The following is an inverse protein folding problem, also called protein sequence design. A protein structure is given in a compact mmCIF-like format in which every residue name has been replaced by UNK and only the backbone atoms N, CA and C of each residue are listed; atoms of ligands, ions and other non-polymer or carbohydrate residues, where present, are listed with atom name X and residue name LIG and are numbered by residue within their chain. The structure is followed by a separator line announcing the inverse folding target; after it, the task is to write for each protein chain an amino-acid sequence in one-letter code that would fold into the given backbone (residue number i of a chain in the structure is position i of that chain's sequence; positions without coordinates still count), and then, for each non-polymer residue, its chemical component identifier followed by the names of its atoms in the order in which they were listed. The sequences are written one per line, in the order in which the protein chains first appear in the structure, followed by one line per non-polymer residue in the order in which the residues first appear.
data_IF_922635195145
#
_entry.id   IF_922635195145
#
_cell.length_a   1.000
_cell.length_b   1.000
_cell.length_c   1.000
_cell.angle_alpha   90.00
_cell.angle_beta   90.00
_cell.angle_gamma   90.00
#
_symmetry.space_group_name_H-M   'P 1'
#
loop_
_entity.id
_entity.type
_entity.pdbx_description
1 polymer ?
#
# COMPACT_ATOMS: atom_id res chain seq x y z
N UNK A 1 -8.78 4.73 -6.09
CA UNK A 1 -7.41 4.57 -6.54
C UNK A 1 -7.63 2.22 -7.14
N UNK A 2 -8.68 2.23 -6.78
CA UNK A 2 -8.94 0.78 -6.65
C UNK A 2 -9.26 0.65 -8.75
N UNK A 3 -9.42 1.23 -9.33
CA UNK A 3 -9.34 1.61 -10.90
C UNK A 3 -8.41 2.31 -11.70
N UNK A 4 -7.39 2.20 -11.75
CA UNK A 4 -6.53 2.45 -12.88
C UNK A 4 -7.30 2.58 -14.33
N UNK A 5 -6.97 3.67 -15.17
CA UNK A 5 -7.66 4.02 -16.34
C UNK A 5 -6.78 3.95 -17.11
N UNK A 6 -5.95 2.70 -17.04
CA UNK A 6 -4.60 2.43 -18.25
C UNK A 6 -4.69 0.93 -18.42
N UNK A 7 -4.88 0.95 -19.87
CA UNK A 7 -4.62 -0.70 -19.66
C UNK A 7 -3.40 -1.85 -19.31
N UNK A 8 -3.64 -2.65 -19.10
CA UNK A 8 -2.80 -3.93 -18.60
C UNK A 8 -1.22 -3.95 -19.57
N UNK A 9 0.01 -4.27 -18.54
CA UNK A 9 1.08 -4.04 -18.71
C UNK A 9 1.78 -3.08 -19.69
N UNK A 10 0.78 -1.83 -19.47
CA UNK A 10 1.12 -0.62 -20.01
C UNK A 10 2.44 0.56 -19.53
N UNK A 11 2.51 0.50 -18.49
CA UNK A 11 3.47 1.11 -17.47
C UNK A 11 4.52 0.41 -17.44
N UNK A 12 5.75 1.18 -17.39
CA UNK A 12 7.16 0.42 -16.56
C UNK A 12 7.23 0.77 -15.38
N UNK A 13 6.90 1.63 -14.40
CA UNK A 13 6.86 1.77 -13.05
C UNK A 13 5.61 2.86 -12.46
N UNK A 14 5.23 2.15 -11.53
CA UNK A 14 4.11 3.10 -10.48
C UNK A 14 5.19 3.46 -9.09
N UNK A 15 4.67 4.63 -8.55
CA UNK A 15 5.18 5.34 -7.53
C UNK A 15 4.18 6.11 -6.93
N UNK A 16 4.03 5.58 -5.95
CA UNK A 16 2.98 6.12 -4.76
C UNK A 16 3.52 6.86 -3.07
N UNK A 17 2.51 7.68 -3.20
CA UNK A 17 3.11 8.64 -1.39
C UNK A 17 2.03 8.25 -0.84
N UNK A 18 2.15 7.72 0.19
CA UNK A 18 0.80 8.09 1.71
C UNK A 18 -0.57 7.96 1.00
N UNK A 19 -1.00 7.36 -0.09
CA UNK A 19 -2.35 7.42 -0.49
C UNK A 19 -2.89 5.97 -0.77
N UNK A 20 -2.13 4.79 -0.36
CA UNK A 20 -2.55 3.84 -0.79
C UNK A 20 -3.21 3.05 0.53
N UNK A 21 -2.70 3.96 1.84
CA UNK A 21 -3.88 4.26 3.14
C UNK A 21 -5.41 4.41 3.46
N UNK A 22 -5.57 5.30 2.06
CA UNK A 22 -6.98 5.77 2.31
C UNK A 22 -8.13 5.09 1.28
N UNK A 23 -7.06 3.70 0.93
CA UNK A 23 -8.00 3.05 0.04
C UNK A 23 -8.86 2.15 1.19
N UNK A 24 -10.36 1.70 1.14
CA UNK A 24 -10.59 0.62 1.94
C UNK A 24 -10.47 -0.33 1.42
N UNK A 25 -10.11 -0.54 0.15
CA UNK A 25 -9.72 -1.98 -0.51
C UNK A 25 -8.16 -2.19 -1.43
N UNK A 26 -7.10 -2.00 -0.21
CA UNK A 26 -5.86 -2.43 -0.57
C UNK A 26 -5.30 -3.44 -1.65
N UNK A 27 -6.20 -4.13 -1.27
CA UNK A 27 -6.19 -5.84 -1.99
C UNK A 27 -6.63 -5.42 -3.93
N UNK A 28 -7.58 -4.61 -3.77
CA UNK A 28 -8.28 -4.09 -5.03
C UNK A 28 -6.87 -3.10 -5.73
N UNK A 29 -6.24 -2.57 -4.85
CA UNK A 29 -5.17 -0.97 -5.28
C UNK A 29 -3.88 -2.10 -5.49
N UNK A 30 -3.43 -3.19 -4.77
CA UNK A 30 -2.10 -3.89 -5.35
C UNK A 30 -2.26 -4.50 -6.74
N UNK A 31 -3.70 -5.13 -6.73
CA UNK A 31 -3.89 -6.00 -8.00
C UNK A 31 -4.05 -5.22 -9.07
N UNK A 32 -4.59 -3.77 -8.70
CA UNK A 32 -4.39 -3.13 -10.18
C UNK A 32 -3.11 -2.61 -10.80
N UNK A 33 -2.52 -2.53 -9.46
CA UNK A 33 -1.14 -1.55 -9.52
C UNK A 33 0.17 -3.01 -10.16
N UNK A 34 -0.18 -3.73 -10.11
CA UNK A 34 0.15 -5.11 -10.69
C UNK A 34 -0.08 -5.41 -12.04
N UNK A 35 -1.69 -4.88 -12.24
CA UNK A 35 -2.17 -5.27 -14.11
C UNK A 35 -1.60 -4.12 -14.82
N UNK A 36 -1.49 -2.73 -13.69
CA UNK A 36 -0.98 -1.97 -15.63
C UNK A 36 0.43 -2.09 -15.40
N UNK A 37 1.48 -2.64 -14.75
CA UNK A 37 2.49 -3.26 -14.75
C UNK A 37 2.93 -3.68 -16.33
N UNK A 38 3.83 -3.68 -16.83
CA UNK A 38 4.51 -4.44 -17.57
C UNK A 38 5.16 -5.23 -16.99
N UNK A 39 5.80 -6.99 -17.68
CA UNK A 39 6.22 -7.87 -17.26
C UNK A 39 7.51 -7.24 -16.98
N UNK A 40 8.02 -7.04 -15.80
CA UNK A 40 9.32 -7.21 -15.68
C UNK A 40 9.37 -5.51 -14.91
N UNK A 41 8.44 -4.57 -14.84
CA UNK A 41 7.84 -3.36 -13.96
C UNK A 41 8.14 -3.44 -12.48
N UNK A 42 8.35 -2.37 -12.55
CA UNK A 42 8.79 -1.95 -11.12
C UNK A 42 7.94 -1.07 -10.35
N UNK A 43 7.35 -1.08 -8.92
CA UNK A 43 6.58 -0.28 -8.33
C UNK A 43 7.81 0.03 -7.18
N UNK A 44 7.62 1.68 -6.39
CA UNK A 44 8.03 1.82 -5.55
C UNK A 44 6.75 2.91 -4.46
N UNK A 45 6.94 2.52 -3.08
CA UNK A 45 6.08 3.39 -2.59
C UNK A 45 6.42 3.37 -0.99
N UNK A 46 5.95 4.85 -0.75
CA UNK A 46 5.87 4.98 0.61
C UNK A 46 5.07 5.66 1.23
N UNK A 47 4.50 4.76 2.66
CA UNK A 47 3.58 4.72 2.88
C UNK A 47 3.79 4.44 4.52
N UNK A 48 2.66 4.67 5.35
CA UNK A 48 2.67 4.56 7.04
C UNK A 48 2.47 3.10 6.83
N UNK A 49 3.25 2.19 7.85
CA UNK A 49 2.81 1.06 8.67
C UNK A 49 2.37 1.23 9.80
N UNK A 50 2.25 0.33 10.65
CA UNK A 50 2.29 -0.14 12.04
C UNK A 50 3.21 -1.47 12.02
N UNK A 51 4.36 -1.08 13.24
CA UNK A 51 5.37 -1.91 13.78
C UNK A 51 4.77 -3.15 14.86
N UNK A 52 3.39 -2.31 15.62
CA UNK A 52 2.89 -3.10 16.62
C UNK A 52 1.53 -3.02 16.11
N UNK A 53 0.55 -3.77 17.16
CA UNK A 53 -0.85 -3.57 16.94
C UNK A 53 -1.16 -2.02 16.73
N UNK A 54 -2.24 -1.80 16.24
CA UNK A 54 -3.20 -0.46 16.36
C UNK A 54 -4.15 -0.46 17.62
N UNK A 55 -3.68 0.35 18.22
CA UNK A 55 -4.87 0.58 19.27
C UNK A 55 -6.11 0.76 18.59
N UNK A 56 -7.26 0.69 19.07
CA UNK A 56 -8.56 0.39 18.67
C UNK A 56 -9.00 1.90 18.85
N UNK A 57 -8.89 2.60 19.77
CA UNK A 57 -9.09 4.35 19.34
C UNK A 57 -8.58 4.99 18.16
N UNK A 58 -7.31 4.22 17.56
CA UNK A 58 -6.40 4.80 16.53
C UNK A 58 -7.44 4.86 15.49
N UNK A 59 -7.95 3.44 15.11
CA UNK A 59 -8.91 3.39 14.17
C UNK A 59 -10.30 3.51 13.74
N UNK A 60 -10.38 4.44 15.17
CA UNK A 60 -12.11 4.66 15.36
C UNK A 60 -11.47 6.25 15.02
N UNK A 61 -10.69 6.63 14.67
CA UNK A 61 -10.40 8.48 14.69
C UNK A 61 -10.45 8.75 12.95
N UNK A 62 -11.48 10.20 13.10
CA UNK A 62 -11.20 10.71 11.14
C UNK A 62 -10.31 11.46 10.96
N UNK A 63 -9.66 11.78 12.02
CA UNK A 63 -8.49 12.83 12.04
C UNK A 63 -7.28 11.93 11.80
N UNK A 64 -6.98 10.69 12.48
CA UNK A 64 -6.16 9.72 12.29
C UNK A 64 -6.51 8.93 10.49
N UNK A 65 -7.69 8.66 10.47
CA UNK A 65 -8.05 8.51 9.04
C UNK A 65 -7.19 9.74 8.05
N UNK A 66 -8.18 10.98 7.73
CA UNK A 66 -7.13 11.76 6.93
C UNK A 66 -5.71 11.75 7.27
N UNK A 67 -5.03 11.66 8.78
CA UNK A 67 -3.67 11.31 8.29
C UNK A 67 -3.00 10.25 7.96
N UNK A 68 -4.10 9.49 7.09
CA UNK A 68 -3.57 8.30 6.68
C UNK A 68 -2.77 7.00 7.80
N UNK A 69 -3.33 7.51 9.12
CA UNK A 69 -2.93 6.74 10.09
C UNK A 69 -3.97 5.63 10.57
N UNK A 70 -5.24 5.89 10.47
CA UNK A 70 -6.04 4.91 11.16
C UNK A 70 -6.69 3.89 9.94
N UNK A 71 -6.47 3.99 8.44
CA UNK A 71 -6.39 3.30 7.16
C UNK A 71 -4.54 2.75 7.27
N UNK A 72 -4.01 2.08 7.94
CA UNK A 72 -2.62 1.61 8.18
C UNK A 72 -2.78 0.39 8.49
N UNK A 73 -2.19 -0.50 8.05
CA UNK A 73 -1.77 -1.94 8.19
C UNK A 73 -0.74 -2.31 8.93
N UNK A 74 -0.35 -3.50 9.70
CA UNK A 74 0.98 -3.69 9.97
C UNK A 74 1.69 -4.13 8.50
N UNK A 75 3.01 -3.74 9.04
CA UNK A 75 4.03 -3.93 8.00
C UNK A 75 3.64 -5.65 7.28
N UNK A 76 3.50 -6.43 8.11
CA UNK A 76 3.97 -7.96 7.40
C UNK A 76 2.44 -7.93 6.97
N UNK A 77 1.66 -7.62 7.34
CA UNK A 77 0.12 -7.69 6.64
C UNK A 77 0.22 -6.89 5.11
N UNK A 78 1.00 -5.73 5.12
CA UNK A 78 0.98 -4.61 3.60
C UNK A 78 1.54 -6.16 2.96
N UNK A 79 3.22 -6.89 3.84
CA UNK A 79 3.87 -7.37 2.74
C UNK A 79 3.00 -8.50 2.14
N UNK A 80 2.39 -9.44 2.75
CA UNK A 80 1.59 -10.56 2.40
C UNK A 80 0.22 -10.06 1.53
N UNK A 81 -0.21 -8.63 1.44
CA UNK A 81 -1.30 -8.01 0.43
C UNK A 81 -0.37 -7.85 -0.87
N UNK A 82 0.68 -7.26 -0.73
CA UNK A 82 1.71 -6.88 -2.30
C UNK A 82 2.17 -8.71 -2.43
N UNK A 83 2.72 -9.55 -2.12
CA UNK A 83 2.49 -11.07 -2.41
C UNK A 83 1.42 -11.34 -3.12
N UNK A 84 0.37 -11.44 -2.13
CA UNK A 84 -1.10 -11.78 -2.71
C UNK A 84 -1.74 -11.03 -4.36
N UNK A 85 -1.22 -9.70 -4.56
CA UNK A 85 -0.88 -9.17 -5.27
C UNK A 85 -0.56 -10.02 -6.74
N UNK A 86 0.73 -10.51 -6.25
CA UNK A 86 1.96 -10.71 -7.65
C UNK A 86 3.56 -10.45 -6.99
N UNK A 87 3.80 -9.66 -5.98
CA UNK A 87 4.90 -9.00 -5.67
C UNK A 87 5.68 -10.49 -5.01
N UNK A 88 6.55 -10.81 -5.60
CA UNK A 88 7.17 -11.68 -5.10
C UNK A 88 8.62 -11.69 -4.48
N UNK A 89 8.73 -10.81 -5.22
CA UNK A 89 10.40 -9.78 -4.87
C UNK A 89 10.22 -8.80 -4.25
N UNK A 90 11.45 -8.31 -3.51
CA UNK A 90 11.36 -7.12 -2.89
C UNK A 90 12.04 -6.47 -1.39
N UNK A 91 11.85 -4.78 -1.48
CA UNK A 91 12.45 -4.96 0.02
C UNK A 91 11.57 -3.94 0.56
N UNK A 92 11.35 -4.25 1.72
CA UNK A 92 10.55 -3.30 2.96
C UNK A 92 11.03 -2.63 4.08
N UNK A 93 11.36 -1.37 4.72
CA UNK A 93 12.58 -1.24 5.34
C UNK A 93 11.87 0.42 5.79
N UNK A 94 11.52 0.09 7.35
CA UNK A 94 10.76 1.55 7.87
C UNK A 94 11.99 2.64 7.72
N UNK A 95 11.65 3.32 7.43
CA UNK A 95 13.00 4.92 7.42
C UNK A 95 12.53 5.70 7.82
N UNK A 96 11.22 5.90 8.99
CA UNK A 96 11.39 6.51 10.03
C UNK A 96 10.40 5.78 10.90
N UNK A 97 10.70 6.07 12.06
CA UNK A 97 9.69 5.17 13.36
C UNK A 97 9.67 6.38 14.41
N UNK A 98 8.19 6.22 14.83
CA UNK A 98 7.33 7.00 15.44
C UNK A 98 6.92 6.59 16.72
N UNK A 99 7.33 7.06 17.87
CA UNK A 99 6.65 6.35 18.90
C UNK A 99 5.80 6.94 19.86
#
# INVERSE_FOLDING_TARGET
IEEIPLPDGSVDVVVSNCVINLSPDKDAVFREIFRVLKPGGRISVSDVVFLRPVPEEIRSSIDAWAGCLAGAVGRDEYAEKLKAAGFMEGKISATRGYE
#
